data_IF_953377689125
#
_entry.id   IF_953377689125
#
_cell.length_a   1.000
_cell.length_b   1.000
_cell.length_c   1.000
_cell.angle_alpha   90.00
_cell.angle_beta   90.00
_cell.angle_gamma   90.00
#
_symmetry.space_group_name_H-M   'P 1'
#
loop_
_entity.id
_entity.type
_entity.pdbx_description
1 polymer ?
#
# COMPACT_ATOMS: atom_id res chain seq x y z
N UNK A 1 30.02 5.47 -7.34
CA UNK A 1 29.35 3.66 -7.34
C UNK A 1 28.29 4.07 -5.82
N UNK A 2 27.21 3.52 -5.83
CA UNK A 2 25.93 3.92 -4.76
C UNK A 2 25.94 2.40 -4.28
N UNK A 3 26.14 2.22 -3.25
CA UNK A 3 26.41 1.10 -2.37
C UNK A 3 24.95 0.81 -1.53
N UNK A 4 24.82 -0.48 -2.72
CA UNK A 4 23.11 -1.27 -2.27
C UNK A 4 23.00 -1.70 -0.66
N UNK A 5 24.65 -2.25 -0.83
CA UNK A 5 24.45 -2.46 0.67
C UNK A 5 24.07 -1.26 2.18
N UNK A 6 24.15 -0.59 2.05
CA UNK A 6 23.48 0.40 3.09
C UNK A 6 22.17 0.41 2.96
N UNK A 7 21.55 0.65 1.97
CA UNK A 7 19.75 0.68 1.97
C UNK A 7 19.41 -0.64 2.74
N UNK A 8 20.24 -1.98 2.32
CA UNK A 8 19.47 -2.92 3.33
C UNK A 8 20.31 -2.93 4.55
N UNK A 9 21.11 -2.28 5.09
CA UNK A 9 21.40 -2.30 6.47
C UNK A 9 20.07 -3.12 7.40
N UNK A 10 20.22 -3.50 8.35
CA UNK A 10 19.32 -4.41 9.39
C UNK A 10 18.36 -3.24 9.80
N UNK A 11 17.30 -3.70 9.05
CA UNK A 11 16.25 -2.24 9.26
C UNK A 11 15.83 -2.19 10.86
N UNK A 12 15.96 -1.44 11.43
CA UNK A 12 16.28 -0.60 13.08
C UNK A 12 14.26 -1.14 13.26
N UNK A 13 14.31 -1.72 14.07
CA UNK A 13 12.69 -2.27 14.52
C UNK A 13 11.76 -0.92 14.30
N UNK A 14 12.28 0.49 14.43
CA UNK A 14 11.30 1.40 13.98
C UNK A 14 10.88 1.51 12.80
N UNK A 15 11.75 1.43 11.63
CA UNK A 15 11.00 1.09 10.47
C UNK A 15 10.12 0.18 10.22
N UNK A 16 9.92 -0.82 10.29
CA UNK A 16 8.68 -1.95 10.93
C UNK A 16 7.38 -0.92 11.20
N UNK A 17 7.65 -0.44 12.11
CA UNK A 17 6.05 0.50 12.39
C UNK A 17 5.67 1.60 11.41
N UNK A 18 7.14 2.28 10.46
CA UNK A 18 6.87 2.78 9.45
C UNK A 18 6.07 2.38 8.78
N UNK A 19 6.28 0.89 8.23
CA UNK A 19 5.52 -0.01 6.59
C UNK A 19 3.82 -0.75 7.27
N UNK A 20 3.91 -0.31 8.61
CA UNK A 20 2.60 -0.75 9.26
C UNK A 20 1.53 0.77 9.06
N UNK A 21 1.86 1.93 9.68
CA UNK A 21 0.91 2.97 9.48
C UNK A 21 1.25 3.49 7.97
N UNK A 22 1.83 3.09 7.07
CA UNK A 22 2.11 3.10 5.79
C UNK A 22 1.00 1.89 4.92
N UNK A 23 0.71 0.87 5.27
CA UNK A 23 -0.49 0.18 5.17
C UNK A 23 -1.55 0.51 5.52
N UNK A 24 -1.91 1.54 6.60
CA UNK A 24 -2.78 1.53 7.16
C UNK A 24 -3.32 2.99 6.06
N UNK A 25 -2.84 3.85 5.47
CA UNK A 25 -2.89 4.95 4.91
C UNK A 25 -3.62 4.24 3.53
N UNK A 26 -2.36 3.25 3.25
CA UNK A 26 -3.08 2.57 1.41
C UNK A 26 -4.29 2.35 2.00
N UNK A 27 -4.80 1.28 2.81
CA UNK A 27 -5.75 0.99 3.28
C UNK A 27 -6.90 2.10 3.43
N UNK A 28 -6.88 2.95 3.79
CA UNK A 28 -7.55 4.26 3.78
C UNK A 28 -7.98 4.64 2.33
N UNK A 29 -6.60 4.81 1.46
CA UNK A 29 -6.89 5.48 0.20
C UNK A 29 -7.49 4.49 -1.07
N UNK A 30 -7.32 2.97 -0.25
CA UNK A 30 -8.67 1.80 -0.99
C UNK A 30 -9.78 2.27 -0.80
N UNK A 31 -10.35 2.28 0.45
CA UNK A 31 -11.64 2.89 0.69
C UNK A 31 -12.23 3.84 0.02
N UNK A 32 -11.32 4.83 -0.10
CA UNK A 32 -11.77 6.25 -0.59
C UNK A 32 -12.34 5.88 -2.20
N UNK A 33 -11.03 4.98 -2.87
CA UNK A 33 -10.67 4.64 -4.13
C UNK A 33 -12.57 4.12 -4.35
N UNK A 34 -12.73 3.14 -3.42
CA UNK A 34 -14.17 2.24 -3.90
C UNK A 34 -15.32 3.52 -3.45
N UNK A 35 -15.60 4.27 -2.78
CA UNK A 35 -16.53 5.47 -2.66
C UNK A 35 -16.49 6.02 -3.70
N UNK A 36 -15.20 6.52 -4.48
CA UNK A 36 -15.70 7.24 -5.73
C UNK A 36 -16.09 6.70 -7.02
N UNK A 37 -15.92 5.20 -6.52
CA UNK A 37 -15.94 4.04 -7.67
C UNK A 37 -17.50 4.23 -8.40
N UNK A 38 -18.02 3.96 -6.75
CA UNK A 38 -19.94 3.86 -6.48
C UNK A 38 -20.40 5.00 -6.56
N UNK A 39 -19.87 6.09 -7.04
CA UNK A 39 -20.71 7.82 -6.57
C UNK A 39 -19.78 7.79 -7.95
N UNK A 40 -19.39 7.83 -8.84
CA UNK A 40 -19.09 7.61 -10.31
C UNK A 40 -20.11 6.82 -11.12
N UNK A 41 -20.78 5.69 -10.69
CA UNK A 41 -21.88 4.68 -11.04
C UNK A 41 -23.23 5.81 -11.13
N UNK A 42 -23.40 6.65 -10.10
CA UNK A 42 -24.84 7.20 -10.29
C UNK A 42 -24.02 8.82 -10.77
N UNK A 43 -23.27 9.05 -11.48
CA UNK A 43 -22.83 9.95 -12.00
C UNK A 43 -23.08 9.84 -14.13
N UNK A 44 -23.38 11.21 -13.95
CA UNK A 44 -24.15 11.24 -16.18
C UNK A 44 -22.56 10.91 -16.73
N UNK A 45 -21.48 10.49 -16.34
CA UNK A 45 -20.27 10.54 -17.10
C UNK A 45 -19.66 8.88 -16.01
N UNK A 46 -19.79 7.88 -16.66
CA UNK A 46 -19.51 6.57 -15.79
C UNK A 46 -18.02 6.69 -16.22
N UNK A 47 -16.96 6.64 -15.03
CA UNK A 47 -15.63 6.15 -15.40
C UNK A 47 -15.87 4.89 -16.08
N UNK A 48 -14.70 4.49 -17.44
CA UNK A 48 -14.75 2.88 -17.97
C UNK A 48 -14.68 2.14 -16.86
N UNK A 49 -15.40 0.62 -16.44
CA UNK A 49 -15.03 0.20 -15.36
C UNK A 49 -13.30 -0.59 -15.73
N UNK A 50 -12.71 -0.91 -16.57
CA UNK A 50 -11.46 -0.71 -16.24
C UNK A 50 -10.51 0.16 -15.68
N UNK A 51 -10.78 1.48 -15.93
CA UNK A 51 -10.25 2.51 -14.75
C UNK A 51 -10.52 2.31 -13.74
N UNK A 52 -11.85 2.44 -13.28
CA UNK A 52 -12.62 1.84 -11.86
C UNK A 52 -11.54 0.96 -11.09
N UNK A 53 -11.22 -0.39 -11.74
CA UNK A 53 -10.50 -1.61 -11.01
C UNK A 53 -9.08 -1.25 -11.10
N UNK A 54 -8.83 -0.37 -12.11
CA UNK A 54 -7.22 0.47 -11.68
C UNK A 54 -7.15 1.07 -10.67
N UNK A 55 -7.57 1.75 -10.57
CA UNK A 55 -8.33 2.72 -9.61
C UNK A 55 -8.32 2.33 -8.16
N UNK A 56 -9.11 0.59 -7.93
CA UNK A 56 -9.11 0.31 -6.95
C UNK A 56 -7.72 -0.64 -6.60
N UNK A 57 -7.91 -1.31 -7.75
CA UNK A 57 -6.55 -2.49 -7.75
C UNK A 57 -5.03 -2.12 -6.95
N UNK A 58 -4.60 -0.50 -7.73
CA UNK A 58 -3.30 0.13 -7.14
C UNK A 58 -3.53 0.26 -5.98
N UNK A 59 -4.23 0.74 -4.63
CA UNK A 59 -3.70 0.89 -3.70
C UNK A 59 -3.97 -0.83 -2.93
N UNK A 60 -4.81 -1.36 -3.27
CA UNK A 60 -5.01 -2.79 -2.61
C UNK A 60 -3.94 -3.17 -3.06
N UNK A 61 -2.59 -3.42 -4.24
CA UNK A 61 -1.64 -4.33 -4.20
C UNK A 61 -0.92 -3.29 -3.15
N UNK A 62 -0.93 -2.08 -3.28
CA UNK A 62 0.64 -1.60 -2.39
C UNK A 62 0.11 -1.52 -0.77
N UNK A 63 -1.22 -2.00 -0.04
CA UNK A 63 -1.20 -2.41 1.39
C UNK A 63 -1.12 -3.92 1.18
N UNK A 64 -1.23 -4.70 0.44
CA UNK A 64 -0.39 -6.21 0.41
C UNK A 64 1.10 -5.91 0.40
N UNK A 65 1.16 -5.34 0.04
CA UNK A 65 3.09 -5.66 -0.07
C UNK A 65 3.54 -4.69 1.10
N UNK A 66 2.79 -3.61 1.55
CA UNK A 66 3.72 -3.02 2.47
C UNK A 66 3.17 -3.81 4.00
N UNK A 67 1.75 -4.21 4.12
CA UNK A 67 1.50 -5.41 4.56
C UNK A 67 2.79 -6.20 5.11
N UNK A 68 2.80 -7.60 3.74
CA UNK A 68 4.16 -8.26 3.17
C UNK A 68 5.24 -7.77 3.90
N UNK A 69 6.09 -6.83 3.49
CA UNK A 69 7.37 -5.93 4.13
C UNK A 69 7.27 -5.98 5.86
N UNK A 70 5.95 -5.43 5.99
CA UNK A 70 5.86 -5.01 7.65
C UNK A 70 6.04 -6.78 8.14
N UNK A 71 5.57 -7.38 7.72
CA UNK A 71 5.70 -8.92 7.97
C UNK A 71 7.53 -9.37 7.82
N UNK A 72 8.14 -9.04 6.92
CA UNK A 72 9.11 -9.73 6.87
C UNK A 72 10.34 -9.10 7.78
N UNK A 73 10.03 -7.80 8.24
CA UNK A 73 10.71 -6.89 8.93
C UNK A 73 10.73 -7.48 10.41
N UNK A 74 8.98 -7.57 10.80
CA UNK A 74 9.30 -8.35 12.19
C UNK A 74 9.60 -9.65 12.57
N UNK A 75 9.74 -10.53 11.39
CA UNK A 75 10.11 -11.82 11.67
C UNK A 75 11.16 -12.03 11.19
N UNK A 76 12.37 -11.10 10.67
CA UNK A 76 13.68 -10.94 10.31
C UNK A 76 14.56 -10.51 11.55
N UNK A 77 14.11 -9.58 12.25
CA UNK A 77 14.41 -8.85 13.19
C UNK A 77 14.74 -10.09 14.36
N UNK A 78 16.03 -10.59 15.01
CA UNK A 78 15.95 -11.49 16.13
C UNK A 78 15.41 -10.54 17.68
N UNK A 79 14.50 -11.27 17.89
CA UNK A 79 13.86 -10.72 19.03
C UNK A 79 14.86 -10.02 20.35
#
# INVERSE_FOLDING_TARGET
MLNVQGLFSPLKRKYCDYFYILSVIFFGLFALAVITSIMSLTSKKPIPLSNALILCAQPLILYFINRLYYSMCVNSLPR
#
